data_IF_286864845155
#
_entry.id   IF_286864845155
#
_cell.length_a   1.000
_cell.length_b   1.000
_cell.length_c   1.000
_cell.angle_alpha   90.00
_cell.angle_beta   90.00
_cell.angle_gamma   90.00
#
_symmetry.space_group_name_H-M   'P 1'
#
loop_
_entity.id
_entity.type
_entity.pdbx_description
1 polymer ?
#
# COMPACT_ATOMS: atom_id res chain seq x y z
N UNK A 1 -13.75 -27.59 -25.18
CA UNK A 1 -12.28 -26.99 -24.85
C UNK A 1 -11.38 -27.81 -25.14
N UNK A 2 -9.82 -27.95 -25.89
CA UNK A 2 -8.80 -28.52 -25.60
C UNK A 2 -7.81 -28.38 -24.94
N UNK A 3 -7.20 -29.18 -23.52
CA UNK A 3 -5.90 -28.67 -22.95
C UNK A 3 -4.87 -28.20 -23.50
N UNK A 4 -4.53 -27.10 -23.34
CA UNK A 4 -3.38 -26.52 -23.77
C UNK A 4 -1.86 -27.56 -24.02
N UNK A 5 -1.74 -28.14 -22.94
CA UNK A 5 -0.70 -29.08 -22.46
C UNK A 5 -0.77 -30.17 -23.06
N UNK A 6 -1.34 -30.90 -23.17
CA UNK A 6 -1.96 -32.61 -23.93
C UNK A 6 -3.11 -32.69 -25.10
N UNK A 7 -3.53 -31.41 -25.28
CA UNK A 7 -4.50 -31.61 -26.16
C UNK A 7 -5.84 -32.79 -26.21
N UNK A 8 -5.98 -33.03 -24.60
CA UNK A 8 -7.35 -33.83 -24.53
C UNK A 8 -8.53 -33.00 -24.78
N UNK A 9 -9.53 -33.31 -25.34
CA UNK A 9 -11.04 -32.73 -25.07
C UNK A 9 -11.23 -33.01 -24.11
N UNK A 10 -12.19 -31.49 -22.99
CA UNK A 10 -12.52 -31.39 -21.92
C UNK A 10 -13.99 -30.74 -22.48
N UNK A 11 -14.40 -30.93 -21.38
CA UNK A 11 -16.08 -30.50 -21.36
C UNK A 11 -16.25 -29.02 -21.31
N UNK A 12 -16.66 -28.18 -21.49
CA UNK A 12 -16.88 -26.71 -21.74
C UNK A 12 -16.43 -25.93 -20.25
N UNK A 13 -17.46 -26.68 -19.79
CA UNK A 13 -17.11 -25.93 -17.71
C UNK A 13 -15.87 -26.42 -17.13
N UNK A 14 -15.19 -27.67 -17.23
CA UNK A 14 -14.35 -28.31 -16.94
C UNK A 14 -13.39 -27.27 -16.64
N UNK A 15 -13.10 -27.17 -15.20
CA UNK A 15 -12.06 -26.16 -14.73
C UNK A 15 -10.70 -26.83 -14.61
N UNK A 16 -10.52 -27.88 -14.59
CA UNK A 16 -9.22 -28.87 -14.82
C UNK A 16 -9.56 -29.55 -16.36
N UNK A 17 -8.43 -30.06 -16.34
CA UNK A 17 -8.38 -31.28 -17.05
C UNK A 17 -8.13 -32.67 -16.91
N UNK A 18 -9.18 -33.39 -17.54
CA UNK A 18 -9.26 -34.50 -16.71
C UNK A 18 -8.35 -35.75 -16.89
N UNK A 19 -7.70 -35.50 -17.92
CA UNK A 19 -6.36 -36.06 -18.63
C UNK A 19 -5.03 -36.14 -17.59
N UNK A 20 -4.53 -34.78 -17.52
CA UNK A 20 -3.44 -34.62 -17.19
C UNK A 20 -3.62 -33.54 -16.08
N UNK A 21 -4.82 -33.30 -15.17
CA UNK A 21 -4.70 -32.04 -14.47
C UNK A 21 -4.68 -30.64 -14.14
N UNK A 22 -4.21 -30.09 -15.77
CA UNK A 22 -3.95 -29.18 -15.78
C UNK A 22 -4.99 -28.23 -15.85
N UNK A 23 -4.74 -27.12 -15.11
CA UNK A 23 -5.91 -25.36 -15.14
C UNK A 23 -6.56 -25.78 -16.97
N UNK A 24 -7.29 -25.65 -17.17
CA UNK A 24 -8.14 -25.45 -18.79
C UNK A 24 -8.63 -23.69 -19.01
N UNK A 25 -8.16 -22.88 -17.71
CA UNK A 25 -8.61 -21.45 -17.82
C UNK A 25 -7.63 -20.85 -17.55
N UNK A 26 -7.18 -19.72 -18.00
CA UNK A 26 -6.13 -18.56 -17.74
C UNK A 26 -7.21 -18.40 -16.16
N UNK A 27 -7.02 -18.65 -15.04
CA UNK A 27 -7.18 -18.22 -13.70
C UNK A 27 -7.14 -16.63 -14.39
N UNK A 28 -7.67 -15.55 -13.56
CA UNK A 28 -7.28 -14.22 -14.25
C UNK A 28 -6.28 -13.54 -13.18
N UNK A 29 -4.89 -14.13 -13.51
CA UNK A 29 -3.59 -13.84 -12.85
C UNK A 29 -3.07 -12.91 -12.98
N UNK A 30 -3.39 -12.31 -14.47
CA UNK A 30 -2.62 -10.98 -15.17
C UNK A 30 -3.41 -10.40 -14.58
N UNK A 31 -4.82 -10.05 -14.22
CA UNK A 31 -5.36 -8.74 -13.61
C UNK A 31 -4.96 -8.47 -11.75
N UNK A 32 -4.98 -9.14 -11.35
CA UNK A 32 -4.57 -9.19 -10.08
C UNK A 32 -2.91 -8.65 -9.37
N UNK A 33 -1.99 -8.95 -10.81
CA UNK A 33 -0.65 -8.50 -10.37
C UNK A 33 -0.60 -7.04 -11.47
N UNK A 34 -1.50 -6.60 -11.92
CA UNK A 34 -1.67 -5.15 -12.46
C UNK A 34 -2.19 -4.35 -11.03
N UNK A 35 -3.33 -4.94 -10.67
CA UNK A 35 -3.87 -4.37 -9.11
C UNK A 35 -3.24 -4.05 -8.05
N UNK A 36 -2.56 -5.39 -7.97
CA UNK A 36 -1.42 -5.38 -6.12
C UNK A 36 -0.55 -4.65 -6.81
N UNK A 37 0.36 -4.08 -7.99
CA UNK A 37 1.32 -3.26 -8.06
C UNK A 37 0.74 -1.80 -7.64
N UNK A 38 -0.28 -1.46 -8.58
CA UNK A 38 -0.87 -0.20 -8.35
C UNK A 38 -1.63 0.16 -7.24
N UNK A 39 -1.80 -0.44 -6.42
CA UNK A 39 -2.03 -0.76 -5.01
C UNK A 39 -0.77 -0.32 -4.20
N UNK A 40 0.39 -0.75 -4.58
CA UNK A 40 1.41 -0.56 -3.84
C UNK A 40 2.16 0.95 -4.16
N UNK A 41 1.79 1.08 -5.60
CA UNK A 41 2.69 2.19 -5.86
C UNK A 41 1.68 3.41 -5.06
N UNK A 42 0.84 3.06 -5.35
CA UNK A 42 -0.54 4.04 -4.53
C UNK A 42 0.02 4.52 -2.87
N UNK A 43 0.15 3.08 -2.59
CA UNK A 43 0.56 3.49 -0.92
C UNK A 43 2.23 3.92 -1.07
N UNK A 44 3.05 3.94 -1.97
CA UNK A 44 4.04 4.66 -2.17
C UNK A 44 4.41 6.06 -2.23
N UNK A 45 3.24 6.74 -3.15
CA UNK A 45 3.20 7.89 -3.42
C UNK A 45 2.49 8.55 -1.94
N UNK A 46 1.60 7.99 -1.13
CA UNK A 46 1.15 8.33 0.01
C UNK A 46 2.16 8.45 0.40
N UNK A 47 3.19 7.71 1.06
CA UNK A 47 4.06 8.01 2.27
C UNK A 47 5.15 8.76 1.85
N UNK A 48 5.51 9.35 0.27
CA UNK A 48 6.54 9.91 -0.21
C UNK A 48 5.88 11.36 0.40
N UNK A 49 4.64 11.73 -0.17
CA UNK A 49 3.84 12.88 0.11
C UNK A 49 4.02 13.28 1.46
N UNK A 50 4.10 11.97 2.58
CA UNK A 50 3.83 12.28 4.09
C UNK A 50 5.56 12.61 4.41
N UNK A 51 6.60 12.00 3.66
CA UNK A 51 7.75 12.68 3.93
C UNK A 51 8.40 14.42 3.30
N UNK A 52 7.95 14.11 2.23
CA UNK A 52 7.85 15.78 1.52
C UNK A 52 7.55 16.68 2.76
N UNK A 53 5.62 16.15 3.03
CA UNK A 53 5.14 17.10 4.04
C UNK A 53 6.55 17.21 5.33
N UNK A 54 6.88 16.59 5.93
CA UNK A 54 8.02 16.45 7.22
C UNK A 54 8.91 17.24 6.77
N UNK A 55 9.43 16.88 5.45
CA UNK A 55 10.41 18.25 5.13
C UNK A 55 10.24 19.35 4.94
N UNK A 56 9.08 19.77 4.71
CA UNK A 56 8.91 21.11 4.01
C UNK A 56 8.44 21.65 6.00
N UNK A 57 7.74 20.88 6.98
CA UNK A 57 7.49 21.83 8.10
C UNK A 57 9.16 21.43 8.77
N UNK A 58 9.82 20.68 8.89
CA UNK A 58 10.49 20.97 10.01
C UNK A 58 11.95 21.40 9.01
N UNK A 59 12.04 21.44 8.42
CA UNK A 59 13.34 22.34 7.53
C UNK A 59 12.47 23.77 6.85
N UNK A 60 11.69 23.82 5.63
CA UNK A 60 12.01 24.51 4.76
C UNK A 60 11.10 26.17 5.55
N UNK A 61 9.93 25.85 6.00
CA UNK A 61 9.34 26.23 6.74
C UNK A 61 9.68 27.48 7.69
N UNK A 62 10.31 27.08 8.71
CA UNK A 62 10.85 27.28 10.27
C UNK A 62 11.67 28.21 9.58
N UNK A 63 12.73 27.89 8.40
CA UNK A 63 13.41 29.28 7.77
C UNK A 63 12.69 30.09 7.18
N UNK A 64 11.96 29.81 6.42
CA UNK A 64 11.08 30.65 5.68
C UNK A 64 9.96 31.77 5.95
N UNK A 65 9.13 31.08 7.35
CA UNK A 65 8.25 32.18 7.20
C UNK A 65 7.43 32.06 9.25
N UNK A 66 8.61 31.78 9.75
CA UNK A 66 8.20 31.43 11.14
C UNK A 66 7.49 30.67 11.70
N UNK A 67 7.70 30.36 12.92
CA UNK A 67 7.00 29.10 13.39
C UNK A 67 5.42 29.36 14.01
N UNK A 68 4.66 30.56 13.95
CA UNK A 68 3.66 30.58 14.73
C UNK A 68 2.53 30.76 13.97
N UNK A 69 2.19 30.61 12.66
CA UNK A 69 1.14 30.21 11.39
C UNK A 69 0.73 28.72 11.43
N UNK A 70 1.64 27.76 11.37
CA UNK A 70 1.56 26.59 11.06
C UNK A 70 1.13 25.20 11.70
N UNK A 71 0.55 25.96 13.39
CA UNK A 71 0.39 24.61 14.44
C UNK A 71 -1.06 24.36 14.16
N UNK A 72 -1.92 25.44 13.75
CA UNK A 72 -3.23 25.32 14.20
C UNK A 72 -3.97 24.16 12.76
N UNK A 73 -3.42 24.68 11.69
CA UNK A 73 -4.06 23.93 10.39
C UNK A 73 -3.56 21.87 10.66
N UNK A 74 -2.38 22.07 10.72
CA UNK A 74 -1.56 20.89 11.02
C UNK A 74 -1.82 19.88 12.01
N UNK A 75 -2.29 20.62 13.22
CA UNK A 75 -2.81 19.40 14.41
C UNK A 75 -3.50 18.55 14.12
N UNK A 76 -4.78 19.41 13.40
CA UNK A 76 -6.19 18.93 13.26
C UNK A 76 -5.82 17.65 11.81
N UNK A 77 -5.23 18.04 10.93
CA UNK A 77 -5.33 17.54 9.30
C UNK A 77 -3.98 16.24 9.90
N UNK A 78 -2.97 17.01 10.29
CA UNK A 78 -2.13 15.62 10.37
C UNK A 78 -2.89 14.71 11.21
N UNK A 79 -3.21 14.65 12.43
CA UNK A 79 -3.83 13.58 12.76
C UNK A 79 -4.86 12.66 12.00
N UNK A 80 -5.75 13.26 11.67
CA UNK A 80 -6.81 12.63 10.86
C UNK A 80 -6.23 11.97 9.45
N UNK A 81 -5.18 12.66 8.47
CA UNK A 81 -4.75 11.76 7.72
C UNK A 81 -3.80 10.53 8.25
N UNK A 82 -3.44 10.76 9.49
CA UNK A 82 -2.52 9.70 9.88
C UNK A 82 -3.21 8.29 10.38
N UNK A 83 -4.42 8.79 10.94
CA UNK A 83 -5.35 7.94 11.41
C UNK A 83 -6.21 6.66 10.23
N UNK A 84 -6.64 7.38 9.28
CA UNK A 84 -6.99 7.12 8.15
C UNK A 84 -5.68 6.28 6.67
N UNK A 85 -4.41 6.83 7.32
CA UNK A 85 -3.74 6.31 7.04
C UNK A 85 -3.04 4.40 7.14
N UNK A 86 -3.45 4.66 8.45
CA UNK A 86 -3.36 3.52 9.56
C UNK A 86 -4.40 3.02 9.16
N UNK A 87 -5.61 3.21 9.19
CA UNK A 87 -6.95 2.35 8.93
C UNK A 87 -6.96 1.53 7.91
N UNK A 88 -6.77 2.44 6.53
CA UNK A 88 -6.55 1.86 5.03
C UNK A 88 -5.32 0.72 5.22
N UNK A 89 -4.19 0.76 5.53
CA UNK A 89 -2.89 -0.23 5.84
C UNK A 89 -3.66 -1.74 6.53
N UNK A 90 -4.15 -1.39 7.93
CA UNK A 90 -4.76 -2.28 8.29
C UNK A 90 -5.77 -3.46 7.71
N UNK A 91 -6.92 -2.32 6.79
CA UNK A 91 -8.29 -3.04 5.84
C UNK A 91 -7.13 -3.92 4.73
N UNK A 92 -6.42 -3.66 4.06
CA UNK A 92 -5.26 -4.06 3.38
C UNK A 92 -4.91 -5.21 3.29
N UNK A 93 -4.11 -5.29 4.98
CA UNK A 93 -3.38 -6.02 5.25
C UNK A 93 -4.54 -7.51 5.68
N UNK A 94 -5.47 -7.34 5.91
CA UNK A 94 -6.75 -8.47 5.81
C UNK A 94 -7.30 -8.85 4.35
N UNK A 95 -7.33 -7.94 4.17
CA UNK A 95 -7.77 -8.35 2.65
C UNK A 95 -7.09 -8.78 1.52
N UNK A 96 -5.85 -8.38 1.47
CA UNK A 96 -4.54 -9.06 0.89
C UNK A 96 -4.18 -10.45 1.23
N UNK A 97 -4.23 -11.01 0.49
CA UNK A 97 -3.51 -12.95 0.51
C UNK A 97 -2.59 -12.96 0.07
N UNK A 98 -1.93 -12.35 -0.67
CA UNK A 98 -0.46 -12.32 -1.53
C UNK A 98 0.88 -12.46 -0.31
N UNK A 99 1.81 -13.08 -0.16
CA UNK A 99 2.58 -13.08 1.12
C UNK A 99 3.68 -12.60 0.62
N UNK A 100 3.50 -11.71 -0.42
CA UNK A 100 5.24 -10.83 -0.62
C UNK A 100 4.27 -9.35 -0.56
N UNK A 101 2.98 -9.19 -0.72
CA UNK A 101 2.46 -7.82 -0.64
C UNK A 101 2.04 -7.68 0.61
N UNK A 102 1.53 -8.55 1.59
CA UNK A 102 1.43 -8.66 2.92
C UNK A 102 2.51 -8.64 3.87
N UNK A 103 3.94 -8.71 3.22
CA UNK A 103 5.41 -8.52 4.01
C UNK A 103 5.87 -6.97 3.95
N UNK A 104 5.16 -6.41 2.59
CA UNK A 104 5.40 -5.34 2.24
C UNK A 104 4.27 -4.17 3.03
N UNK A 105 2.94 -4.17 3.06
CA UNK A 105 2.48 -3.23 3.76
C UNK A 105 2.94 -3.86 5.70
N UNK A 106 3.15 -5.03 5.97
CA UNK A 106 3.59 -5.02 7.26
C UNK A 106 4.74 -3.67 7.49
N UNK A 107 6.12 -3.66 6.37
CA UNK A 107 6.61 -2.90 6.35
C UNK A 107 6.49 -1.65 6.41
N UNK A 108 5.29 -1.42 5.32
CA UNK A 108 4.97 0.30 5.17
C UNK A 108 4.05 0.54 6.76
N UNK A 109 3.83 -0.56 7.28
CA UNK A 109 2.77 0.04 8.61
C UNK A 109 3.86 0.15 9.55
N UNK A 110 5.08 -0.80 9.73
CA UNK A 110 5.98 -0.22 11.27
C UNK A 110 7.00 0.77 10.72
N UNK A 111 6.85 1.21 9.36
CA UNK A 111 7.63 2.89 8.56
C UNK A 111 7.14 4.06 9.46
N UNK A 112 5.43 3.66 9.09
CA UNK A 112 4.60 4.77 9.17
C UNK A 112 3.93 4.89 10.87
N UNK A 113 4.09 4.22 11.47
CA UNK A 113 4.29 3.88 13.27
C UNK A 113 5.58 5.22 13.48
N UNK A 114 6.97 4.69 13.32
CA UNK A 114 8.08 4.82 13.06
C UNK A 114 7.93 6.45 12.70
N UNK A 115 6.81 7.06 11.89
CA UNK A 115 6.78 8.34 11.49
C UNK A 115 6.10 8.92 12.18
N UNK A 116 4.94 8.47 12.42
CA UNK A 116 4.13 8.87 13.12
C UNK A 116 4.68 9.43 15.03
N UNK A 117 5.83 8.50 15.47
CA UNK A 117 6.52 9.38 16.61
C UNK A 117 7.32 9.76 16.21
N UNK A 118 8.42 9.49 15.41
CA UNK A 118 8.87 10.75 15.09
C UNK A 118 9.16 12.07 14.66
N UNK A 119 7.97 12.07 13.88
CA UNK A 119 6.68 13.56 14.00
C UNK A 119 5.74 14.16 15.23
N UNK A 120 5.25 13.46 16.02
CA UNK A 120 4.62 13.68 17.01
C UNK A 120 5.68 13.75 18.32
N UNK A 121 6.51 12.95 18.78
CA UNK A 121 7.17 13.40 19.82
C UNK A 121 8.59 13.94 19.65
N UNK A 122 9.30 13.93 18.43
CA UNK A 122 10.68 14.78 18.46
C UNK A 122 10.61 15.89 17.49
N UNK A 123 10.26 16.92 18.94
CA UNK A 123 10.78 18.29 18.53
C UNK A 123 11.89 18.28 18.21
N UNK A 124 12.20 18.49 17.61
CA UNK A 124 13.12 19.08 16.86
C UNK A 124 13.76 20.59 17.31
N UNK A 125 14.82 20.63 17.84
CA UNK A 125 14.93 21.79 18.76
C UNK A 125 16.01 22.48 17.02
N UNK A 126 15.38 23.42 16.90
CA UNK A 126 15.17 24.90 16.44
C UNK A 126 15.50 25.81 17.00
#
# INVERSE_FOLDING_TARGET
MNCIKCNAPNLPEAKFCGNCGDELAPQIKLADNYAIKALLIIIGIEYLSSLVSLLLQKLAIPFLLGNDSISYVYNIYGWTSDIIAIAALLAFMITVKNKQVKSALIIFFVLRIVFLIGFRFINFPM
#
